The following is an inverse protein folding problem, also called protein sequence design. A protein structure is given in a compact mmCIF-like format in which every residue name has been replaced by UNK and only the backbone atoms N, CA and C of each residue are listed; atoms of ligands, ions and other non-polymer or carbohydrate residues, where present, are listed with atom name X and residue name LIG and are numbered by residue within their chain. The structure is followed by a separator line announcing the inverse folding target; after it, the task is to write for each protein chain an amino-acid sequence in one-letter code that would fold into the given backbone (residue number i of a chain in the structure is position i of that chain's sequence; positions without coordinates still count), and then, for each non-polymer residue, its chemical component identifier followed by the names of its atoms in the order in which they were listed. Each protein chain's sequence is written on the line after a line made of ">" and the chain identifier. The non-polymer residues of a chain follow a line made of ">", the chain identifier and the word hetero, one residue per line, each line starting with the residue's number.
data_IF_601209677048
#
_entry.id   IF_601209677048
#
_cell.length_a   1.000
_cell.length_b   1.000
_cell.length_c   1.000
_cell.angle_alpha   90.00
_cell.angle_beta   90.00
_cell.angle_gamma   90.00
#
_symmetry.space_group_name_H-M   'P 1'
#
loop_
_entity.id
_entity.type
_entity.pdbx_description
1 polymer ?
#
# COMPACT_ATOMS: atom_id res chain seq x y z
N UNK A 1 28.94 9.03 4.93
CA UNK A 1 28.50 8.89 3.98
C UNK A 1 27.43 7.71 3.27
N UNK A 2 26.00 7.91 2.94
CA UNK A 2 25.21 7.03 2.81
C UNK A 2 25.31 5.66 2.14
N UNK A 3 25.46 4.59 2.38
CA UNK A 3 25.08 3.44 0.98
C UNK A 3 25.20 3.54 -0.20
N UNK A 4 24.06 4.10 -0.13
CA UNK A 4 23.68 4.74 -1.23
C UNK A 4 24.15 5.39 -2.15
N UNK A 5 24.94 6.35 -1.93
CA UNK A 5 26.23 7.33 -2.38
C UNK A 5 27.16 6.04 -3.26
N UNK A 6 27.38 5.92 -2.16
CA UNK A 6 29.13 4.80 -2.37
C UNK A 6 28.66 4.23 -3.77
N UNK A 7 26.93 3.56 -4.04
CA UNK A 7 26.59 2.69 -5.05
C UNK A 7 26.94 3.68 -6.42
N UNK A 8 26.63 5.22 -6.10
CA UNK A 8 26.62 6.66 -7.17
C UNK A 8 28.04 6.64 -7.95
N UNK A 9 28.81 6.56 -6.91
CA UNK A 9 30.12 7.18 -6.89
C UNK A 9 31.13 6.27 -7.58
N UNK A 10 30.70 5.28 -7.95
CA UNK A 10 31.99 4.10 -8.09
C UNK A 10 31.65 3.79 -9.82
N UNK A 11 30.24 3.80 -10.10
CA UNK A 11 30.04 3.74 -11.85
C UNK A 11 30.27 4.60 -12.70
N UNK A 12 30.10 6.06 -11.80
CA UNK A 12 30.86 7.53 -12.49
C UNK A 12 31.92 7.86 -12.41
N UNK A 13 33.18 6.97 -11.76
CA UNK A 13 34.29 7.13 -11.81
C UNK A 13 35.12 6.14 -12.48
N UNK A 14 34.09 4.85 -12.57
CA UNK A 14 34.37 3.90 -14.22
C UNK A 14 33.96 4.90 -15.76
N UNK A 15 33.27 5.32 -15.63
CA UNK A 15 32.20 6.28 -16.63
C UNK A 15 33.71 7.04 -16.92
N UNK A 16 34.08 8.10 -16.37
CA UNK A 16 35.07 9.14 -16.39
C UNK A 16 36.65 8.77 -16.68
N UNK A 17 36.87 7.20 -16.47
CA UNK A 17 38.22 6.63 -16.57
C UNK A 17 38.13 5.99 -18.15
N UNK A 18 36.94 5.70 -18.25
CA UNK A 18 36.60 5.24 -20.07
C UNK A 18 36.52 6.16 -20.32
N UNK A 19 36.09 7.05 -20.38
CA UNK A 19 35.87 8.78 -21.16
C UNK A 19 37.44 9.05 -21.09
N UNK A 20 38.01 9.31 -20.65
CA UNK A 20 39.73 9.93 -20.50
C UNK A 20 40.46 8.66 -20.97
N UNK A 21 39.93 6.95 -21.50
CA UNK A 21 40.81 6.21 -21.88
C UNK A 21 40.09 6.07 -23.73
N UNK A 22 38.99 6.47 -23.41
CA UNK A 22 38.23 6.64 -25.26
C UNK A 22 39.14 8.28 -25.78
N UNK A 23 39.43 9.28 -25.36
CA UNK A 23 39.65 10.25 -25.64
C UNK A 23 41.36 9.88 -26.03
N UNK A 24 42.01 9.12 -25.18
CA UNK A 24 43.70 8.70 -25.40
C UNK A 24 43.63 8.24 -26.30
N UNK A 25 42.80 6.99 -26.82
CA UNK A 25 42.47 6.00 -27.89
C UNK A 25 42.24 6.60 -28.77
N UNK A 26 42.11 8.08 -29.17
CA UNK A 26 41.28 8.55 -30.24
C UNK A 26 42.59 9.46 -31.04
N UNK A 27 43.24 10.04 -30.17
CA UNK A 27 44.55 10.39 -30.54
C UNK A 27 45.35 9.85 -31.36
N UNK A 28 45.12 8.59 -31.52
CA UNK A 28 46.25 7.89 -31.65
C UNK A 28 46.09 6.51 -32.75
N UNK A 29 44.91 6.39 -33.02
CA UNK A 29 44.80 5.53 -34.29
C UNK A 29 43.07 5.35 -34.96
N UNK A 30 42.93 5.27 -36.28
CA UNK A 30 41.27 4.76 -36.77
C UNK A 30 40.08 3.83 -36.20
N UNK A 31 40.93 3.60 -34.80
CA UNK A 31 40.15 2.12 -33.99
C UNK A 31 38.58 3.16 -33.67
N UNK A 32 38.74 4.26 -33.29
CA UNK A 32 37.44 5.06 -33.01
C UNK A 32 35.81 4.73 -33.38
N UNK A 33 36.13 4.18 -34.95
CA UNK A 33 34.77 4.13 -35.39
C UNK A 33 34.69 3.11 -34.98
N UNK A 34 34.98 1.71 -34.77
CA UNK A 34 34.56 0.61 -34.40
C UNK A 34 34.33 0.77 -32.92
N UNK A 35 34.69 1.29 -31.92
CA UNK A 35 34.71 1.65 -30.74
C UNK A 35 33.54 2.12 -30.49
N UNK A 36 33.33 3.48 -30.87
CA UNK A 36 32.01 3.82 -31.49
C UNK A 36 30.62 2.93 -31.58
N UNK A 37 30.88 2.58 -32.51
CA UNK A 37 29.73 1.33 -33.17
C UNK A 37 29.53 0.66 -32.07
N UNK A 38 30.95 -0.66 -31.74
CA UNK A 38 30.38 -1.46 -30.49
C UNK A 38 29.84 -0.73 -29.54
N UNK A 39 30.31 0.67 -28.97
CA UNK A 39 29.16 1.68 -27.65
C UNK A 39 27.94 1.86 -27.97
N UNK A 40 27.89 2.38 -29.47
CA UNK A 40 26.13 2.40 -29.72
C UNK A 40 25.55 1.01 -29.66
N UNK A 41 26.03 0.37 -30.30
CA UNK A 41 25.64 -1.19 -30.44
C UNK A 41 25.25 -1.90 -29.10
N UNK A 42 25.90 -1.87 -27.95
CA UNK A 42 25.77 -1.77 -26.46
C UNK A 42 24.43 -1.02 -25.97
N UNK A 43 24.64 0.46 -25.85
CA UNK A 43 23.87 1.06 -25.53
C UNK A 43 22.03 0.66 -26.33
N UNK A 44 22.16 0.57 -27.43
CA UNK A 44 21.06 0.23 -28.74
C UNK A 44 20.26 -1.09 -27.73
N UNK A 45 21.39 -2.23 -27.57
CA UNK A 45 21.25 -3.99 -26.88
C UNK A 45 20.93 -3.27 -25.34
N UNK A 46 21.51 -2.57 -24.53
CA UNK A 46 21.01 -2.19 -23.23
C UNK A 46 19.54 -1.33 -22.88
N UNK A 47 19.69 -0.21 -24.06
CA UNK A 47 18.08 0.04 -24.38
C UNK A 47 16.75 -1.07 -24.34
N UNK A 48 17.51 -2.00 -25.47
CA UNK A 48 16.21 -2.40 -26.26
C UNK A 48 15.82 -4.18 -25.06
N UNK A 49 16.94 -4.14 -23.81
CA UNK A 49 17.03 -5.35 -23.27
C UNK A 49 16.28 -4.71 -21.70
N UNK A 50 16.38 -3.56 -21.89
CA UNK A 50 16.09 -2.67 -20.60
C UNK A 50 16.24 -2.87 -19.39
N UNK A 51 17.58 -4.22 -19.07
CA UNK A 51 18.06 -4.76 -17.67
C UNK A 51 18.62 -3.97 -17.09
N UNK A 52 19.71 -2.75 -17.36
CA UNK A 52 20.26 -1.99 -16.76
C UNK A 52 19.53 -0.88 -16.29
N UNK A 53 18.46 -0.18 -17.09
CA UNK A 53 17.87 0.58 -16.53
C UNK A 53 16.86 0.29 -15.18
N UNK A 54 16.07 -0.83 -15.52
CA UNK A 54 15.04 -1.66 -14.72
C UNK A 54 15.35 -2.03 -13.43
N UNK A 55 17.23 -2.58 -13.64
CA UNK A 55 17.55 -3.07 -12.07
C UNK A 55 18.23 -1.57 -11.33
N UNK A 56 18.38 -0.20 -12.29
CA UNK A 56 18.30 1.21 -11.66
C UNK A 56 17.42 1.52 -11.30
N UNK A 57 16.54 1.32 -11.78
CA UNK A 57 14.83 2.10 -11.59
C UNK A 57 14.46 1.33 -10.00
N UNK A 58 15.31 -0.40 -10.02
CA UNK A 58 14.66 -1.03 -9.32
C UNK A 58 15.54 -0.39 -7.48
N UNK A 59 16.50 0.18 -7.56
CA UNK A 59 17.42 0.80 -6.69
C UNK A 59 16.81 1.56 -6.33
N UNK A 60 15.81 2.50 -6.89
CA UNK A 60 14.93 3.47 -6.54
C UNK A 60 13.11 3.01 -6.33
N UNK A 61 13.10 1.65 -6.53
CA UNK A 61 11.69 0.98 -6.46
C UNK A 61 11.26 0.32 -4.75
N UNK A 62 10.81 1.61 -4.26
CA UNK A 62 10.17 1.29 -3.41
C UNK A 62 8.62 0.95 -3.75
N UNK A 63 7.83 -0.06 -3.26
CA UNK A 63 6.29 -0.45 -3.78
C UNK A 63 6.05 0.06 -5.18
N UNK A 64 6.66 0.02 -6.35
CA UNK A 64 5.73 0.42 -7.55
C UNK A 64 5.21 -1.03 -8.42
N UNK A 65 3.40 -0.92 -8.08
CA UNK A 65 2.93 -2.50 -8.52
C UNK A 65 3.35 -2.58 -9.98
N UNK A 66 2.92 -1.03 -10.59
CA UNK A 66 3.77 -0.96 -12.07
C UNK A 66 4.58 -1.78 -12.52
N UNK A 67 5.61 -2.47 -11.90
CA UNK A 67 6.87 -3.20 -12.14
C UNK A 67 6.94 -4.37 -12.04
N UNK A 68 6.07 -4.57 -10.87
CA UNK A 68 5.41 -6.18 -10.33
C UNK A 68 4.50 -6.33 -12.24
N UNK A 69 3.78 -5.58 -12.26
CA UNK A 69 2.52 -5.77 -13.44
C UNK A 69 3.48 -6.06 -14.66
N UNK A 70 4.28 -5.19 -14.95
CA UNK A 70 4.99 -5.18 -16.41
C UNK A 70 6.15 -6.52 -15.90
N UNK A 71 6.51 -7.09 -14.93
CA UNK A 71 7.99 -8.37 -14.67
C UNK A 71 6.78 -9.47 -15.42
N UNK A 72 5.15 -9.40 -14.77
CA UNK A 72 4.37 -10.61 -14.87
C UNK A 72 3.74 -10.94 -16.18
N UNK A 73 3.38 -9.62 -17.16
CA UNK A 73 3.34 -9.35 -18.56
C UNK A 73 4.34 -9.93 -19.04
N UNK A 74 5.63 -9.53 -19.30
CA UNK A 74 7.23 -10.22 -19.81
C UNK A 74 6.91 -11.32 -19.68
N UNK A 75 6.82 -11.98 -18.51
CA UNK A 75 6.95 -13.67 -18.28
C UNK A 75 5.94 -14.46 -18.65
N UNK A 76 5.18 -13.91 -19.83
CA UNK A 76 3.71 -14.26 -20.32
C UNK A 76 2.47 -14.84 -18.64
N UNK A 77 2.74 -14.16 -17.29
CA UNK A 77 1.81 -14.71 -16.45
C UNK A 77 0.21 -13.68 -16.52
N UNK A 78 0.62 -12.79 -16.60
CA UNK A 78 -0.35 -11.31 -16.75
C UNK A 78 -0.61 -11.11 -18.17
N UNK A 79 -1.94 -11.47 -19.23
CA UNK A 79 -2.27 -11.24 -20.38
C UNK A 79 -2.67 -10.06 -19.87
N UNK A 80 -3.85 -9.96 -21.23
CA UNK A 80 -4.07 -8.24 -21.08
C UNK A 80 -5.60 -9.00 -20.28
N UNK A 81 -6.57 -10.05 -20.91
CA UNK A 81 -7.69 -10.31 -19.64
C UNK A 81 -7.64 -10.85 -18.88
N UNK A 82 -6.42 -11.08 -18.02
CA UNK A 82 -6.13 -11.70 -17.12
C UNK A 82 -6.87 -10.76 -15.87
N UNK A 83 -7.78 -11.61 -15.17
CA UNK A 83 -8.10 -11.01 -13.91
C UNK A 83 -7.41 -10.58 -12.67
N UNK A 84 -7.51 -9.45 -12.06
CA UNK A 84 -6.56 -9.15 -10.92
C UNK A 84 -7.40 -8.90 -10.23
N UNK A 85 -7.46 -9.36 -8.64
CA UNK A 85 -8.13 -9.40 -7.92
C UNK A 85 -7.61 -7.46 -7.34
N UNK A 86 -8.20 -6.75 -7.07
CA UNK A 86 -8.60 -5.64 -5.98
C UNK A 86 -8.94 -5.42 -5.21
N UNK A 87 -8.05 -5.19 -4.11
CA UNK A 87 -9.07 -4.79 -2.57
C UNK A 87 -8.20 -3.38 -1.61
N UNK A 88 -9.39 -2.32 -1.96
CA UNK A 88 -8.86 -0.64 -2.03
C UNK A 88 -9.27 -0.53 -0.84
N UNK A 89 -8.80 -0.19 0.71
CA UNK A 89 -8.97 0.25 1.81
C UNK A 89 -8.21 1.78 1.99
N UNK A 90 -9.01 1.97 3.36
CA UNK A 90 -8.20 2.77 4.13
C UNK A 90 -8.40 2.12 5.45
N UNK A 91 -7.32 2.50 6.18
CA UNK A 91 -6.50 2.31 7.75
C UNK A 91 -6.07 3.04 8.85
N UNK A 92 -7.22 3.00 9.93
CA UNK A 92 -6.54 4.10 11.02
C UNK A 92 -5.33 3.69 11.61
N UNK A 93 -4.65 4.38 12.05
CA UNK A 93 -3.07 4.52 12.77
C UNK A 93 -4.26 4.90 13.88
N UNK A 94 -4.44 4.44 14.97
CA UNK A 94 -4.79 4.97 16.33
C UNK A 94 -3.31 4.72 17.60
N UNK A 95 -2.47 5.74 17.47
CA UNK A 95 -1.73 5.22 18.38
C UNK A 95 -1.58 6.10 19.81
N UNK A 96 -1.90 5.68 20.96
CA UNK A 96 -1.47 6.28 21.98
C UNK A 96 0.40 5.25 22.78
N UNK A 97 0.66 6.38 23.80
CA UNK A 97 2.11 6.06 23.88
C UNK A 97 2.61 5.25 23.01
N UNK A 98 3.18 4.02 23.32
CA UNK A 98 3.82 3.56 22.53
C UNK A 98 3.24 2.24 21.93
N UNK A 99 1.86 2.07 21.86
CA UNK A 99 0.93 1.14 21.52
C UNK A 99 -0.18 1.74 20.12
N UNK A 100 -0.63 0.89 19.65
CA UNK A 100 -0.80 0.76 18.12
C UNK A 100 -2.82 0.24 18.70
N UNK A 101 -3.42 1.15 18.67
CA UNK A 101 -5.30 0.30 19.13
C UNK A 101 -5.77 -0.59 17.88
N UNK A 102 -5.84 -1.69 18.09
CA UNK A 102 -6.26 -3.01 17.13
C UNK A 102 -7.33 -3.29 17.83
N UNK A 103 -8.36 -3.71 16.45
CA UNK A 103 -10.00 -4.42 17.04
C UNK A 103 -10.14 -5.85 16.63
N UNK A 104 -10.89 -6.48 17.28
CA UNK A 104 -11.08 -7.88 16.69
C UNK A 104 -12.22 -8.28 15.44
N UNK A 105 -11.21 -8.57 14.10
CA UNK A 105 -12.25 -8.66 12.99
C UNK A 105 -12.94 -9.67 13.11
N UNK A 106 -14.48 -9.84 12.97
CA UNK A 106 -15.06 -10.81 13.42
C UNK A 106 -15.05 -12.01 12.71
N UNK A 107 -14.18 -12.17 11.21
CA UNK A 107 -14.81 -13.33 10.47
C UNK A 107 -13.13 -13.77 10.89
N UNK A 108 -12.04 -13.34 11.24
CA UNK A 108 -10.63 -14.37 10.66
C UNK A 108 -10.30 -14.38 12.49
N UNK A 109 -11.14 -13.44 13.57
CA UNK A 109 -10.55 -13.45 14.76
C UNK A 109 -9.47 -12.88 15.07
N UNK A 110 -8.57 -12.31 14.00
CA UNK A 110 -7.59 -11.76 14.42
C UNK A 110 -8.03 -10.00 14.76
N UNK A 111 -6.74 -9.86 15.12
CA UNK A 111 -6.71 -8.53 15.66
C UNK A 111 -6.11 -7.63 13.98
N UNK A 112 -6.37 -6.29 13.84
CA UNK A 112 -6.72 -5.53 12.62
C UNK A 112 -6.43 -4.38 13.15
N UNK A 113 -6.06 -3.09 12.44
CA UNK A 113 -6.54 -1.85 12.96
C UNK A 113 -7.82 -1.51 11.94
N UNK A 114 -8.69 -0.67 13.17
CA UNK A 114 -9.79 0.27 12.64
C UNK A 114 -9.73 0.27 11.19
N UNK A 115 -10.53 0.55 10.06
CA UNK A 115 -10.67 0.47 9.08
C UNK A 115 -11.24 -0.46 7.98
N UNK A 116 -11.50 -0.09 6.60
CA UNK A 116 -11.93 -1.37 5.45
C UNK A 116 -11.87 -0.63 4.44
N UNK A 117 -12.75 -1.74 3.63
CA UNK A 117 -12.49 -1.20 1.77
C UNK A 117 -13.29 0.07 1.61
N UNK A 118 -13.00 1.11 0.63
CA UNK A 118 -13.74 1.94 0.55
C UNK A 118 -15.23 1.31 -0.40
N UNK A 119 -16.29 1.92 -0.08
CA UNK A 119 -17.58 2.02 -0.58
C UNK A 119 -17.19 2.72 -2.13
N UNK A 120 -18.58 2.67 -2.96
CA UNK A 120 -18.78 3.32 -3.36
C UNK A 120 -20.49 3.31 -3.73
N UNK A 121 -20.63 4.15 -4.74
CA UNK A 121 -22.30 4.88 -4.84
C UNK A 121 -22.59 3.96 -6.27
N UNK A 122 -23.78 3.66 -6.41
CA UNK A 122 -24.69 2.75 -7.56
C UNK A 122 -24.14 3.60 -8.62
N UNK A 123 -23.84 4.23 -8.71
CA UNK A 123 -23.53 5.23 -10.01
C UNK A 123 -22.36 4.87 -10.93
N UNK A 124 -21.52 5.03 -9.46
CA UNK A 124 -20.10 4.32 -9.56
C UNK A 124 -20.01 2.72 -10.20
N UNK A 125 -20.46 2.21 -9.44
CA UNK A 125 -21.05 0.42 -9.85
C UNK A 125 -21.26 0.91 -11.15
N UNK A 126 -22.34 1.30 -11.69
CA UNK A 126 -22.99 1.38 -13.23
C UNK A 126 -21.81 1.81 -13.94
N UNK A 127 -20.86 2.99 -13.76
CA UNK A 127 -19.86 3.12 -14.96
C UNK A 127 -18.53 2.29 -14.19
N UNK A 128 -18.52 1.57 -13.67
CA UNK A 128 -17.26 0.77 -13.49
C UNK A 128 -17.71 -0.59 -14.45
N UNK A 129 -19.12 -0.93 -14.44
CA UNK A 129 -19.49 -2.45 -15.35
C UNK A 129 -19.65 -1.75 -16.71
N UNK A 130 -20.19 -0.88 -17.19
CA UNK A 130 -19.95 -0.56 -18.35
C UNK A 130 -18.08 -0.05 -18.90
N UNK A 131 -17.71 0.37 -18.00
CA UNK A 131 -16.18 0.78 -18.58
C UNK A 131 -15.04 -0.50 -18.77
N UNK A 132 -14.89 -1.09 -17.38
CA UNK A 132 -14.20 -1.68 -17.17
C UNK A 132 -14.38 -3.08 -16.76
N UNK A 133 -15.89 -3.93 -17.15
CA UNK A 133 -16.23 -5.13 -17.19
C UNK A 133 -16.43 -5.30 -16.32
N UNK A 134 -16.94 -5.10 -14.44
CA UNK A 134 -16.98 -5.03 -13.49
C UNK A 134 -17.46 -6.60 -13.05
N UNK A 135 -16.91 -7.71 -12.40
CA UNK A 135 -17.14 -8.97 -11.45
C UNK A 135 -17.18 -8.65 -10.43
N UNK A 136 -17.97 -8.97 -9.76
CA UNK A 136 -18.22 -9.34 -8.04
C UNK A 136 -17.06 -10.38 -7.52
N UNK A 137 -16.53 -9.85 -6.28
CA UNK A 137 -15.78 -11.25 -6.19
C UNK A 137 -16.67 -12.40 -5.09
N UNK A 138 -16.77 -13.02 -5.99
CA UNK A 138 -17.47 -14.29 -5.41
C UNK A 138 -16.87 -14.97 -4.34
N UNK A 139 -15.84 -15.18 -3.85
CA UNK A 139 -14.38 -15.37 -3.37
C UNK A 139 -14.97 -15.43 -1.51
N UNK A 140 -15.50 -13.73 -1.36
CA UNK A 140 -16.57 -13.56 -0.08
C UNK A 140 -17.50 -13.35 -0.80
N UNK A 141 -18.60 -14.30 -0.22
CA UNK A 141 -19.87 -14.04 -0.09
C UNK A 141 -20.44 -12.84 -0.42
N UNK A 142 -20.78 -11.85 -1.15
CA UNK A 142 -20.95 -10.89 -0.96
C UNK A 142 -22.78 -10.65 0.07
N UNK A 143 -22.43 -9.90 1.36
CA UNK A 143 -23.67 -9.84 2.06
C UNK A 143 -24.05 -7.96 1.97
N UNK A 144 -24.70 -7.70 2.74
CA UNK A 144 -25.64 -6.60 2.56
C UNK A 144 -24.28 -5.49 3.38
N UNK A 145 -22.98 -5.95 3.85
CA UNK A 145 -22.37 -5.64 4.70
C UNK A 145 -21.07 -5.32 3.53
N UNK A 146 -20.79 -6.21 2.76
CA UNK A 146 -19.35 -6.16 1.14
C UNK A 146 -20.19 -5.60 0.28
N UNK A 147 -21.60 -5.19 0.04
CA UNK A 147 -21.95 -4.87 -0.91
C UNK A 147 -21.38 -3.25 -1.34
N UNK A 148 -20.83 -2.89 -2.64
CA UNK A 148 -20.52 -1.88 -2.96
C UNK A 148 -19.01 -1.63 -2.20
N UNK A 149 -18.50 -2.63 -1.67
CA UNK A 149 -16.59 -2.36 -1.39
C UNK A 149 -15.78 -2.02 -3.18
N UNK A 150 -14.89 -2.18 -2.85
CA UNK A 150 -14.26 -1.73 -3.85
C UNK A 150 -13.17 -2.33 -3.62
N UNK A 151 -13.67 -4.38 -3.65
CA UNK A 151 -13.46 -5.43 -3.89
C UNK A 151 -13.75 -6.31 -5.13
N UNK A 152 -12.87 -6.14 -5.34
CA UNK A 152 -13.20 -6.16 -7.16
C UNK A 152 -12.20 -7.19 -8.37
N UNK A 153 -12.40 -7.38 -9.29
CA UNK A 153 -11.69 -8.14 -10.13
C UNK A 153 -12.11 -7.12 -11.46
N UNK A 154 -10.58 -6.69 -11.87
CA UNK A 154 -10.23 -5.57 -12.77
C UNK A 154 -9.05 -6.55 -13.91
N UNK A 155 -9.32 -5.74 -15.26
CA UNK A 155 -8.75 -6.85 -16.50
C UNK A 155 -7.18 -6.24 -16.34
N UNK A 156 -6.02 -7.02 -16.47
CA UNK A 156 -4.93 -6.33 -16.58
C UNK A 156 -4.76 -5.09 -17.24
N UNK A 157 -5.33 -5.09 -18.56
CA UNK A 157 -5.29 -4.33 -19.47
C UNK A 157 -5.84 -3.10 -19.33
N UNK A 158 -6.76 -2.93 -17.88
CA UNK A 158 -7.85 -1.66 -17.31
C UNK A 158 -7.03 -1.18 -16.17
N UNK A 159 -6.34 -1.93 -15.52
CA UNK A 159 -5.88 -1.86 -14.83
C UNK A 159 -5.49 -0.60 -13.80
N UNK A 160 -4.40 0.06 -14.92
CA UNK A 160 -4.04 1.26 -14.94
C UNK A 160 -5.17 2.63 -15.09
N UNK A 161 -6.01 2.42 -15.72
CA UNK A 161 -7.17 3.50 -16.00
C UNK A 161 -7.75 3.37 -14.61
N UNK A 162 -8.17 1.99 -13.89
CA UNK A 162 -8.76 2.08 -13.09
C UNK A 162 -8.49 2.21 -11.90
N UNK A 163 -7.54 2.19 -11.77
CA UNK A 163 -6.18 3.07 -10.75
C UNK A 163 -6.26 4.79 -10.99
N UNK A 164 -6.52 5.20 -12.29
CA UNK A 164 -6.65 6.62 -12.11
C UNK A 164 -8.09 7.04 -12.07
N UNK A 165 -9.03 6.01 -12.67
CA UNK A 165 -10.70 6.62 -11.99
C UNK A 165 -10.31 6.37 -10.42
N UNK A 166 -10.42 5.80 -9.68
CA UNK A 166 -10.49 5.87 -8.42
C UNK A 166 -9.78 6.96 -7.75
N UNK A 167 -8.87 7.01 -8.40
CA UNK A 167 -8.16 8.74 -7.68
C UNK A 167 -8.97 10.07 -8.07
N UNK A 168 -9.46 9.43 -8.93
CA UNK A 168 -9.96 10.55 -9.87
C UNK A 168 -12.20 10.80 -9.33
N UNK A 169 -12.57 9.58 -9.17
CA UNK A 169 -13.81 9.73 -8.64
C UNK A 169 -14.40 10.23 -7.56
N UNK A 170 -15.17 11.24 -7.34
CA UNK A 170 -16.48 11.87 -6.30
C UNK A 170 -17.23 10.44 -5.63
N UNK A 171 -17.92 9.70 -6.69
CA UNK A 171 -18.48 8.78 -6.55
C UNK A 171 -18.04 7.85 -5.34
N UNK A 172 -17.37 7.58 -4.70
CA UNK A 172 -16.89 7.11 -3.16
C UNK A 172 -16.52 7.55 -1.86
N UNK A 173 -16.33 6.72 -0.80
CA UNK A 173 -16.36 7.50 0.64
C UNK A 173 -15.48 8.48 0.15
N UNK A 174 -15.77 9.88 0.90
CA UNK A 174 -14.72 10.67 0.48
C UNK A 174 -13.84 11.34 1.59
N UNK A 175 -12.29 11.27 0.98
CA UNK A 175 -11.34 11.40 2.38
C UNK A 175 -11.52 12.40 3.31
N UNK A 176 -12.80 13.38 2.74
CA UNK A 176 -13.30 14.43 3.94
C UNK A 176 -14.30 13.51 5.11
N UNK A 177 -14.53 12.42 4.75
CA UNK A 177 -15.34 12.25 5.44
C UNK A 177 -15.40 10.15 5.33
N UNK A 178 -14.08 9.60 6.53
CA UNK A 178 -14.39 8.71 6.77
C UNK A 178 -14.79 8.02 7.85
N UNK A 179 -15.73 8.72 8.49
CA UNK A 179 -15.76 7.99 9.58
C UNK A 179 -16.66 6.64 10.02
N UNK A 180 -17.06 6.25 9.03
CA UNK A 180 -17.90 4.86 8.97
C UNK A 180 -17.46 3.82 9.58
N UNK A 181 -16.02 3.37 8.98
CA UNK A 181 -15.93 2.07 9.50
C UNK A 181 -15.32 2.81 11.41
N UNK A 182 -14.92 3.91 11.49
CA UNK A 182 -14.60 4.03 12.49
C UNK A 182 -15.65 4.12 13.41
N UNK A 183 -17.06 4.22 13.09
CA UNK A 183 -18.03 4.32 14.10
C UNK A 183 -18.97 3.11 14.05
N UNK A 184 -18.64 2.44 13.07
CA UNK A 184 -18.97 0.83 13.15
C UNK A 184 -18.18 -0.10 13.91
N UNK A 185 -17.15 0.06 13.82
CA UNK A 185 -16.15 -1.11 14.72
C UNK A 185 -16.06 -0.36 15.67
N UNK A 186 -16.04 0.72 16.25
CA UNK A 186 -16.17 1.38 17.61
C UNK A 186 -17.21 1.85 18.61
N UNK A 187 -17.70 2.05 18.11
CA UNK A 187 -18.99 2.50 18.68
C UNK A 187 -20.24 1.66 18.59
N UNK A 188 -20.60 1.14 17.04
CA UNK A 188 -21.49 0.42 17.27
C UNK A 188 -21.45 -0.83 17.75
N UNK A 189 -20.24 -1.60 17.81
CA UNK A 189 -19.56 -2.39 19.04
C UNK A 189 -19.30 -1.99 20.34
N UNK A 190 -19.46 -0.77 20.94
CA UNK A 190 -19.39 -0.99 22.14
C UNK A 190 -18.21 -0.72 23.06
N UNK A 191 -17.04 -0.37 22.24
CA UNK A 191 -15.60 -0.22 22.67
C UNK A 191 -15.76 1.01 23.34
N UNK A 192 -16.35 2.06 22.89
CA UNK A 192 -16.47 3.30 23.41
C UNK A 192 -17.50 4.08 22.79
N UNK A 193 -18.22 4.76 23.79
CA UNK A 193 -19.51 5.25 23.45
C UNK A 193 -19.41 6.55 22.55
N UNK A 194 -19.94 7.14 21.72
CA UNK A 194 -20.13 8.01 20.53
C UNK A 194 -19.68 9.61 21.51
N UNK A 195 -21.28 9.31 22.09
CA UNK A 195 -21.01 10.55 23.03
C UNK A 195 -20.13 11.32 23.82
N UNK A 196 -19.17 10.25 24.19
CA UNK A 196 -18.33 11.11 24.82
C UNK A 196 -17.03 10.86 24.22
N UNK A 197 -16.71 10.54 22.81
CA UNK A 197 -15.93 10.59 21.67
C UNK A 197 -15.71 11.98 21.27
N UNK A 198 -16.84 12.39 20.87
CA UNK A 198 -16.69 14.14 20.10
C UNK A 198 -16.33 13.85 18.79
N UNK A 199 -15.56 14.97 18.78
CA UNK A 199 -15.02 14.93 17.14
C UNK A 199 -13.94 13.54 16.80
N UNK A 200 -14.23 13.43 15.35
CA UNK A 200 -13.23 12.50 14.81
C UNK A 200 -12.38 13.62 14.16
N UNK A 201 -11.27 13.80 14.49
CA UNK A 201 -10.11 14.25 13.81
C UNK A 201 -8.96 13.62 13.16
N UNK A 202 -8.73 13.39 11.78
CA UNK A 202 -7.15 12.81 11.35
C UNK A 202 -6.52 13.19 10.42
N UNK A 203 -5.83 12.97 9.95
CA UNK A 203 -4.93 13.18 8.55
C UNK A 203 -4.74 12.17 7.89
N UNK A 204 -4.11 12.29 6.38
CA UNK A 204 -3.60 11.75 5.44
C UNK A 204 -2.19 11.12 5.92
N UNK A 205 -1.81 10.18 5.76
CA UNK A 205 -0.07 9.96 5.81
C UNK A 205 0.10 9.44 4.57
N UNK A 206 -0.66 9.04 3.51
CA UNK A 206 0.31 8.25 2.47
C UNK A 206 -0.82 7.07 2.17
N UNK A 207 -0.02 6.23 1.24
CA UNK A 207 -1.32 5.14 0.37
C UNK A 207 0.10 4.17 0.43
N UNK A 208 -0.55 2.82 0.96
CA UNK A 208 0.32 1.56 0.63
C UNK A 208 -0.15 1.01 -0.25
N UNK A 209 0.55 0.41 -1.29
CA UNK A 209 0.12 -0.57 -2.36
C UNK A 209 1.25 -1.40 -2.89
N UNK A 210 0.68 -2.37 -2.58
CA UNK A 210 1.40 -4.27 -2.59
C UNK A 210 1.84 -4.54 -4.21
N UNK A 211 3.15 -4.94 -4.80
CA UNK A 211 2.94 -5.74 -6.07
C UNK A 211 1.84 -6.53 -5.97
N UNK A 212 1.94 -7.24 -7.10
CA UNK A 212 1.20 -7.49 -7.83
C UNK A 212 1.52 -9.06 -7.34
N UNK A 213 1.08 -10.08 -6.46
CA UNK A 213 1.89 -11.43 -6.47
C UNK A 213 0.38 -12.32 -6.52
N UNK A 214 0.83 -13.48 -6.54
CA UNK A 214 -0.32 -14.74 -6.87
C UNK A 214 0.11 -14.98 -4.86
N UNK A 215 -1.55 -14.84 -4.91
CA UNK A 215 -1.98 -15.13 -3.01
C UNK A 215 -2.59 -16.44 -3.21
N UNK A 216 -2.99 -16.99 -2.06
CA UNK A 216 -3.95 -18.21 -1.66
C UNK A 216 -5.29 -17.93 -2.20
N UNK A 217 -5.71 -16.69 -2.26
CA UNK A 217 -7.14 -16.40 -2.86
C UNK A 217 -6.87 -16.55 -4.01
N UNK A 218 -6.70 -15.25 -4.88
CA UNK A 218 -6.77 -15.23 -6.60
C UNK A 218 -4.93 -14.99 -6.88
N UNK A 219 -4.78 -15.91 -8.23
CA UNK A 219 -3.45 -15.72 -8.70
C UNK A 219 -2.91 -14.54 -9.06
N UNK A 220 -3.61 -13.21 -8.97
CA UNK A 220 -3.12 -12.09 -9.05
C UNK A 220 -4.05 -11.41 -7.50
N UNK A 221 -3.23 -10.49 -7.09
CA UNK A 221 -3.92 -9.56 -6.36
C UNK A 221 -3.35 -8.24 -6.01
N UNK A 222 -3.85 -7.15 -6.09
CA UNK A 222 -3.13 -5.86 -5.59
C UNK A 222 -3.77 -5.29 -4.84
N UNK A 223 -3.24 -4.97 -3.13
CA UNK A 223 -4.07 -4.35 -2.21
C UNK A 223 -3.31 -2.90 -2.30
N UNK A 224 -4.61 -1.83 -1.75
CA UNK A 224 -4.07 -0.39 -1.68
C UNK A 224 -4.62 -0.32 -0.15
N UNK A 225 -3.92 0.26 0.27
CA UNK A 225 -4.45 0.82 1.68
C UNK A 225 -4.00 2.58 1.95
N UNK A 226 -4.98 3.41 1.94
CA UNK A 226 -4.46 4.54 2.80
C UNK A 226 -4.27 4.63 4.15
N UNK A 227 -3.53 4.97 4.21
CA UNK A 227 -3.28 5.43 6.11
C UNK A 227 -3.85 6.77 6.63
N UNK A 228 -4.52 6.59 7.58
CA UNK A 228 -5.03 7.37 7.94
C UNK A 228 -5.13 7.78 9.81
N UNK A 229 -4.43 8.76 10.03
CA UNK A 229 -3.75 9.14 11.91
C UNK A 229 -4.56 9.96 12.23
N UNK A 230 -5.27 8.99 13.12
CA UNK A 230 -6.14 9.82 14.40
C UNK A 230 -5.12 10.97 14.81
N UNK A 231 -5.73 11.95 15.22
CA UNK A 231 -5.29 13.22 15.95
C UNK A 231 -6.46 13.42 17.35
N UNK A 232 -5.60 12.31 18.10
CA UNK A 232 -7.03 12.09 19.45
C UNK A 232 -6.65 13.59 20.45
N UNK A 233 -7.66 14.18 21.11
CA UNK A 233 -7.81 15.17 21.95
C UNK A 233 -7.04 14.30 23.59
N UNK A 234 -6.79 15.04 24.26
CA UNK A 234 -6.14 14.61 25.59
C UNK A 234 -7.50 14.24 26.49
N UNK A 235 -8.60 14.44 26.35
CA UNK A 235 -9.87 13.87 26.47
C UNK A 235 -9.96 12.17 25.66
N UNK A 236 -10.01 12.12 24.37
CA UNK A 236 -9.58 10.75 23.97
C UNK A 236 -8.91 10.29 24.07
N UNK A 237 -7.38 10.81 24.42
CA UNK A 237 -6.62 9.74 24.50
C UNK A 237 -6.33 9.00 25.78
N UNK A 238 -7.63 9.76 27.12
CA UNK A 238 -7.82 9.45 28.30
C UNK A 238 -8.91 8.04 28.01
N UNK A 239 -9.85 8.48 27.15
CA UNK A 239 -10.71 6.89 27.03
C UNK A 239 -10.12 5.58 26.71
N UNK A 240 -9.05 6.32 25.77
CA UNK A 240 -7.45 4.48 25.15
C UNK A 240 -7.24 3.97 26.29
N UNK A 241 -6.57 5.04 27.24
CA UNK A 241 -5.97 4.87 28.10
C UNK A 241 -6.56 3.86 29.19
N UNK A 242 -7.91 4.59 29.53
CA UNK A 242 -8.98 3.45 30.60
C UNK A 242 -9.50 2.19 29.51
N UNK A 243 -9.12 2.21 28.64
CA UNK A 243 -9.44 1.02 28.31
C UNK A 243 -8.04 -0.03 27.82
N UNK A 244 -7.02 0.66 28.10
CA UNK A 244 -6.11 -0.05 28.19
C UNK A 244 -5.37 -1.00 29.58
N UNK A 245 -6.28 -0.16 30.72
CA UNK A 245 -6.62 -0.92 32.26
C UNK A 245 -7.55 -1.96 32.59
N UNK A 246 -8.25 -2.39 31.21
CA UNK A 246 -9.49 -3.18 30.91
C UNK A 246 -9.23 -4.47 30.48
N UNK A 247 -8.91 -6.29 30.30
CA UNK A 247 -9.42 -7.01 29.91
C UNK A 247 -10.50 -6.99 28.71
N UNK A 248 -10.08 -7.62 27.06
CA UNK A 248 -11.41 -7.44 26.38
C UNK A 248 -11.55 -7.62 25.25
N UNK A 249 -11.40 -9.29 24.73
CA UNK A 249 -11.33 -9.75 23.50
C UNK A 249 -11.75 -8.56 22.31
N UNK A 250 -12.47 -8.01 22.37
CA UNK A 250 -12.91 -6.93 21.48
C UNK A 250 -11.67 -6.08 20.53
N UNK A 251 -10.58 -5.74 21.98
CA UNK A 251 -9.63 -4.65 20.96
C UNK A 251 -8.08 -5.35 21.62
N UNK A 252 -6.98 -4.72 21.38
CA UNK A 252 -5.99 -4.67 22.21
C UNK A 252 -5.27 -3.85 22.21
N UNK A 253 -3.88 -3.70 22.72
CA UNK A 253 -2.93 -2.42 22.40
C UNK A 253 -1.89 -3.59 22.13
N UNK A 254 -0.97 -3.17 20.69
CA UNK A 254 0.01 -3.84 20.16
C UNK A 254 1.08 -2.75 20.06
N UNK A 255 2.29 -3.36 20.38
CA UNK A 255 3.76 -2.03 20.32
C UNK A 255 4.08 -2.76 18.60
N UNK A 256 5.25 -2.28 18.17
CA UNK A 256 5.63 -1.78 17.09
C UNK A 256 6.10 -3.47 16.77
N UNK A 257 6.31 -4.10 17.66
CA UNK A 257 7.39 -5.50 18.01
C UNK A 257 6.54 -6.38 17.61
N UNK A 258 5.01 -6.30 18.89
CA UNK A 258 4.12 -7.34 18.46
C UNK A 258 3.25 -7.62 17.45
N UNK A 259 2.80 -6.24 16.57
CA UNK A 259 2.50 -6.50 15.13
C UNK A 259 3.35 -7.02 14.06
N UNK A 260 4.61 -6.92 14.20
CA UNK A 260 5.71 -6.97 13.04
C UNK A 260 5.87 -9.08 13.40
N UNK A 261 5.79 -9.02 14.74
CA UNK A 261 5.55 -10.90 14.57
C UNK A 261 3.93 -11.21 14.75
N UNK A 262 2.96 -10.95 14.11
CA UNK A 262 1.94 -11.10 13.98
C UNK A 262 1.32 -11.52 15.43
N UNK A 263 1.64 -10.92 16.44
CA UNK A 263 1.18 -11.36 17.78
C UNK A 263 1.64 -12.40 18.75
N UNK A 264 2.58 -13.41 17.72
CA UNK A 264 3.14 -14.59 18.04
C UNK A 264 3.79 -14.31 19.37
N UNK A 265 3.75 -15.03 20.44
CA UNK A 265 4.48 -15.41 21.76
C UNK A 265 5.35 -15.64 21.89
N UNK A 266 6.70 -14.99 21.20
CA UNK A 266 8.19 -15.97 20.96
C UNK A 266 8.62 -16.23 22.67
N UNK A 267 9.22 -17.51 22.45
CA UNK A 267 9.48 -18.32 23.34
C UNK A 267 8.22 -18.62 24.38
N UNK A 268 6.78 -18.85 24.08
CA UNK A 268 5.97 -19.84 24.62
C UNK A 268 5.52 -20.81 23.61
N UNK A 269 4.93 -21.90 23.73
CA UNK A 269 4.50 -22.51 23.39
C UNK A 269 2.86 -22.09 22.35
N UNK A 270 2.69 -20.83 22.39
CA UNK A 270 1.19 -20.24 22.07
C UNK A 270 1.67 -19.90 20.40
N UNK A 271 1.55 -20.46 19.13
CA UNK A 271 2.76 -20.14 18.22
C UNK A 271 1.39 -19.60 17.31
N UNK A 272 0.18 -19.90 17.67
CA UNK A 272 -0.39 -19.47 16.76
C UNK A 272 -0.62 -17.52 16.52
N UNK A 273 -0.53 -17.11 15.41
CA UNK A 273 -0.59 -15.46 15.03
C UNK A 273 -2.07 -14.54 15.26
N UNK A 274 -2.18 -14.18 16.25
CA UNK A 274 -3.30 -13.40 16.58
C UNK A 274 -3.33 -11.75 15.73
N UNK A 275 -2.23 -11.01 14.75
CA UNK A 275 -2.71 -10.19 14.67
C UNK A 275 -2.64 -10.64 13.12
N UNK A 276 -3.29 -9.09 12.19
CA UNK A 276 -3.63 -9.57 10.88
C UNK A 276 -2.85 -9.45 10.15
N UNK A 277 -1.96 -9.56 9.03
CA UNK A 277 -0.56 -9.85 8.22
C UNK A 277 -0.18 -7.83 7.86
N UNK A 278 -1.78 -7.86 7.44
CA UNK A 278 -1.55 -6.63 6.56
C UNK A 278 -1.46 -5.01 7.70
N UNK A 279 -1.46 -5.55 9.16
CA UNK A 279 -1.47 -4.73 10.24
C UNK A 279 -0.20 -3.84 10.31
N UNK A 280 0.95 -4.40 9.81
CA UNK A 280 1.80 -3.81 9.41
C UNK A 280 2.17 -2.50 8.96
N UNK A 281 1.31 -2.35 7.82
CA UNK A 281 0.86 -1.35 7.22
C UNK A 281 0.57 0.44 7.73
N UNK A 282 0.31 0.48 9.29
CA UNK A 282 -0.29 1.44 10.22
C UNK A 282 1.17 1.40 10.68
N UNK A 283 2.16 1.26 11.13
CA UNK A 283 3.28 1.45 11.59
C UNK A 283 3.64 2.59 11.32
N UNK A 284 4.40 3.45 11.93
CA UNK A 284 4.96 5.03 11.84
C UNK A 284 6.15 5.07 11.25
N UNK A 285 7.21 3.75 11.55
CA UNK A 285 8.36 3.68 10.72
C UNK A 285 7.75 2.80 8.98
N UNK A 286 6.92 2.70 8.75
CA UNK A 286 6.39 2.62 7.30
C UNK A 286 6.31 3.35 6.98
N UNK A 287 6.12 4.74 7.25
CA UNK A 287 5.83 6.29 6.77
C UNK A 287 6.89 6.35 5.29
N UNK A 288 8.08 5.85 5.55
CA UNK A 288 9.39 6.01 4.38
C UNK A 288 9.02 5.46 2.68
N UNK A 289 8.26 4.08 3.07
CA UNK A 289 7.57 3.91 1.62
C UNK A 289 6.35 3.97 1.51
N UNK A 290 5.61 5.11 2.28
CA UNK A 290 3.95 5.51 1.80
C UNK A 290 4.13 6.50 0.04
N UNK A 291 3.71 6.08 -0.58
CA UNK A 291 3.31 6.91 -1.55
C UNK A 291 2.01 7.96 -1.56
N UNK A 292 1.91 8.75 -2.20
CA UNK A 292 0.78 9.82 -2.55
C UNK A 292 0.91 11.21 -1.37
N UNK A 293 2.14 10.64 0.22
CA UNK A 293 1.69 11.67 1.28
C UNK A 293 1.68 13.21 1.12
N UNK A 294 1.80 13.52 -0.31
CA UNK A 294 1.27 15.18 -0.31
C UNK A 294 0.03 14.99 -0.91
N UNK A 295 -1.22 14.23 -1.14
CA UNK A 295 -2.23 14.35 -2.19
C UNK A 295 -3.52 14.82 -1.67
N UNK A 296 -3.12 14.55 -0.12
CA UNK A 296 -4.26 15.67 0.98
C UNK A 296 -3.70 15.80 2.08
N UNK A 297 -3.25 17.37 2.50
CA UNK A 297 -1.94 17.90 2.74
C UNK A 297 -2.87 18.43 4.18
N UNK A 298 -4.48 18.67 4.57
CA UNK A 298 -5.41 19.36 5.71
C UNK A 298 -5.50 17.99 6.60
N UNK A 299 -5.76 18.56 8.01
CA UNK A 299 -6.42 17.35 8.67
C UNK A 299 -7.89 17.85 8.81
N UNK A 300 -8.88 16.76 8.64
CA UNK A 300 -10.09 16.75 8.50
C UNK A 300 -10.53 16.73 9.85
N UNK A 301 -11.69 17.30 10.26
CA UNK A 301 -12.69 16.92 11.36
C UNK A 301 -13.79 16.99 11.01
N UNK A 302 -14.53 15.70 11.36
CA UNK A 302 -16.05 15.35 11.54
C UNK A 302 -16.31 15.04 12.95
N UNK A 303 -17.67 16.01 12.78
CA UNK A 303 -18.63 15.56 14.37
C UNK A 303 -19.43 14.37 14.32
N UNK A 304 -19.04 13.60 14.87
CA UNK A 304 -19.77 12.66 15.26
C UNK A 304 -20.57 12.52 15.59
#
# INVERSE_FOLDING_TARGET
>A
MNKKLKALIVPSIFFIVAFVILIYLEVNNEITIYVILIYLATLILEYSTGSLFSNILSLFEGNNWKTSQRKLVKEGKLQPDTKVRISFAYLFRIKIDNYYFLIQNNRSKKYQPVGGAYKFSEKERDYLSDTFSLEDDDRIPVDEITKLDYRLFVKNKDLRNFFKRFNKTTQRENIEDLSREFIEEIFNSSVLNQSDFGTLTYKYCGRHITQIEDTVFWPFEILLADIIEIRLTAKQETLFRDLMKKECEKYIFATSKDIKHLGVKIGTHQLRDSIANHTHKILTEKSDVLVDKNKYKKTISIHL
#
